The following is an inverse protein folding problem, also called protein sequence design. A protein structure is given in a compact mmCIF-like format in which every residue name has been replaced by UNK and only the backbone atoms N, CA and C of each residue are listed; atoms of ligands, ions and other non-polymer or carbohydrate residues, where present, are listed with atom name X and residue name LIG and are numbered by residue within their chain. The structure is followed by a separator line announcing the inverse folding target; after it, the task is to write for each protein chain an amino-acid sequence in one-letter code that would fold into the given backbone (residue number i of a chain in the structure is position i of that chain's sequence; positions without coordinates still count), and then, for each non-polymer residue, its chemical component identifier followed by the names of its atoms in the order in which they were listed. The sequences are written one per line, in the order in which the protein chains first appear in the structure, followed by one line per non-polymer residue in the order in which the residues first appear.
data_IF_096516636905
#
_entry.id   IF_096516636905
#
_cell.length_a   1.000
_cell.length_b   1.000
_cell.length_c   1.000
_cell.angle_alpha   90.00
_cell.angle_beta   90.00
_cell.angle_gamma   90.00
#
_symmetry.space_group_name_H-M   'P 1'
#
loop_
_entity.id
_entity.type
_entity.pdbx_description
1 polymer ?
#
# COMPACT_ATOMS: atom_id res chain seq x y z
N UNK A 1 -29.82 -36.42 -21.75
CA UNK A 1 -30.71 -36.03 -20.22
C UNK A 1 -29.74 -35.89 -19.15
N UNK A 2 -29.78 -35.01 -19.01
CA UNK A 2 -29.10 -34.34 -17.06
C UNK A 2 -27.41 -34.13 -17.23
N UNK A 3 -27.31 -32.98 -17.66
CA UNK A 3 -27.57 -31.47 -16.21
C UNK A 3 -26.46 -31.55 -15.17
N UNK A 4 -25.67 -30.75 -14.55
CA UNK A 4 -25.93 -29.72 -14.43
C UNK A 4 -24.79 -28.45 -14.07
N UNK A 5 -24.75 -27.01 -14.42
CA UNK A 5 -24.33 -26.01 -13.81
C UNK A 5 -23.11 -25.95 -12.85
N UNK A 6 -22.01 -25.10 -13.54
CA UNK A 6 -22.01 -24.15 -13.42
C UNK A 6 -22.48 -23.63 -12.56
N UNK A 7 -21.99 -23.14 -11.26
CA UNK A 7 -22.29 -22.64 -10.26
C UNK A 7 -21.94 -22.76 -8.97
N UNK A 8 -20.35 -22.20 -8.43
CA UNK A 8 -20.20 -22.37 -6.79
C UNK A 8 -19.28 -21.16 -6.91
N UNK A 9 -20.09 -19.61 -7.18
CA UNK A 9 -19.48 -18.64 -6.39
C UNK A 9 -17.89 -18.45 -5.95
N UNK A 10 -17.31 -17.57 -6.54
CA UNK A 10 -15.85 -17.01 -6.58
C UNK A 10 -16.54 -15.77 -5.85
N UNK A 11 -16.66 -16.68 -4.49
CA UNK A 11 -16.56 -15.50 -3.21
C UNK A 11 -15.67 -14.87 -3.12
N UNK A 12 -15.01 -14.26 -3.79
CA UNK A 12 -13.60 -13.25 -3.50
C UNK A 12 -14.75 -12.11 -3.27
N UNK A 13 -14.54 -11.97 -2.14
CA UNK A 13 -15.66 -10.95 -1.51
C UNK A 13 -14.49 -9.52 -1.32
N UNK A 14 -14.82 -9.35 -3.03
CA UNK A 14 -14.67 -7.25 -2.91
C UNK A 14 -15.15 -6.73 -1.62
N UNK A 15 -14.87 -7.33 -0.70
CA UNK A 15 -14.14 -6.15 0.44
C UNK A 15 -13.36 -5.40 0.04
N UNK A 16 -13.67 -4.26 -1.03
CA UNK A 16 -12.83 -3.26 -1.89
C UNK A 16 -12.89 -2.38 -0.75
N UNK A 17 -11.91 -2.19 0.90
CA UNK A 17 -11.55 -1.51 1.67
C UNK A 17 -10.37 -1.10 1.44
N UNK A 18 -10.16 -0.49 -0.35
CA UNK A 18 -9.16 0.54 -0.97
C UNK A 18 -8.88 1.16 0.13
N UNK A 19 -7.39 0.78 0.71
CA UNK A 19 -7.58 2.25 1.78
C UNK A 19 -7.51 3.58 1.86
N UNK A 20 -7.44 4.57 2.50
CA UNK A 20 -7.45 5.65 1.81
C UNK A 20 -6.12 6.12 1.63
N UNK A 21 -5.91 7.09 0.62
CA UNK A 21 -4.49 7.58 -0.26
C UNK A 21 -3.80 7.73 0.78
N UNK A 22 -4.07 8.72 2.08
CA UNK A 22 -3.42 8.72 3.33
C UNK A 22 -3.12 8.01 4.23
N UNK A 23 -4.22 6.57 4.43
CA UNK A 23 -3.82 5.54 5.35
C UNK A 23 -2.86 4.63 4.76
N UNK A 24 -2.50 4.93 3.33
CA UNK A 24 -1.52 3.86 2.38
C UNK A 24 -0.12 4.46 2.46
N UNK A 25 -0.20 6.19 2.36
CA UNK A 25 1.18 6.93 2.40
C UNK A 25 1.90 6.74 3.81
N UNK A 26 0.88 6.50 4.93
CA UNK A 26 1.45 6.15 6.41
C UNK A 26 1.88 5.16 6.79
N UNK A 27 1.16 4.32 6.14
CA UNK A 27 2.07 2.87 6.11
C UNK A 27 3.34 2.58 5.21
N UNK A 28 3.63 3.13 4.23
CA UNK A 28 4.63 3.28 3.46
C UNK A 28 5.67 3.87 4.26
N UNK A 29 5.30 5.04 4.89
CA UNK A 29 6.13 6.03 5.83
C UNK A 29 6.89 5.08 7.15
N UNK A 30 5.38 4.75 7.97
CA UNK A 30 6.12 3.76 9.05
C UNK A 30 7.13 2.71 8.31
N UNK A 31 7.08 2.22 7.20
CA UNK A 31 7.78 0.86 6.38
C UNK A 31 9.30 1.69 6.59
N UNK A 32 9.11 2.86 6.26
CA UNK A 32 10.79 3.69 6.04
C UNK A 32 11.55 3.99 7.36
N UNK A 33 10.37 4.29 8.69
CA UNK A 33 11.10 4.67 9.59
C UNK A 33 11.49 3.42 10.28
N UNK A 34 11.10 1.90 9.75
CA UNK A 34 11.25 1.09 10.78
C UNK A 34 12.73 0.68 9.97
N UNK A 35 12.97 0.93 8.81
CA UNK A 35 14.33 0.73 8.33
C UNK A 35 15.96 1.98 9.34
N UNK A 36 14.91 2.42 9.96
CA UNK A 36 16.34 3.82 10.58
C UNK A 36 16.94 2.78 11.92
N UNK A 37 15.83 2.09 12.55
CA UNK A 37 16.43 1.72 13.65
C UNK A 37 16.81 -0.08 13.55
N UNK A 38 16.95 -0.79 12.16
CA UNK A 38 17.70 -1.72 11.64
C UNK A 38 18.81 -1.75 11.50
N UNK A 39 19.61 -3.45 11.79
CA UNK A 39 20.96 -3.52 11.21
C UNK A 39 21.02 -3.57 9.15
N UNK A 40 22.50 -3.28 9.10
CA UNK A 40 22.21 -2.73 7.58
C UNK A 40 22.07 -4.38 6.77
N UNK A 41 21.98 -5.15 6.45
CA UNK A 41 21.11 -6.31 6.54
C UNK A 41 19.61 -6.90 6.34
N UNK A 42 19.18 -6.05 7.37
CA UNK A 42 17.68 -6.08 7.44
C UNK A 42 17.59 -5.11 6.66
N UNK A 43 17.84 -3.86 6.69
CA UNK A 43 18.40 -2.45 5.65
C UNK A 43 17.84 -3.09 4.55
N UNK A 44 18.38 -3.58 3.49
CA UNK A 44 18.17 -4.10 2.44
C UNK A 44 17.24 -4.79 2.07
N UNK A 45 16.49 -5.66 2.72
CA UNK A 45 15.58 -6.79 2.71
C UNK A 45 14.19 -5.47 2.79
N UNK A 46 14.21 -5.03 4.03
CA UNK A 46 13.13 -4.16 4.40
C UNK A 46 13.11 -3.04 2.97
N UNK A 47 13.94 -2.36 3.05
CA UNK A 47 13.94 -1.40 1.83
C UNK A 47 13.22 -1.86 0.56
N UNK A 48 13.83 -2.98 -0.08
CA UNK A 48 12.87 -3.58 -0.87
C UNK A 48 11.63 -3.69 -0.58
N UNK A 49 10.92 -4.68 0.52
CA UNK A 49 9.65 -4.51 0.97
C UNK A 49 8.86 -3.35 0.85
N UNK A 50 9.36 -1.87 1.21
CA UNK A 50 8.71 -0.71 1.65
C UNK A 50 8.57 -0.25 0.20
N UNK A 51 9.50 -0.34 -0.94
CA UNK A 51 9.99 -0.23 -2.03
C UNK A 51 8.57 -0.81 -3.59
N UNK A 52 8.15 -2.12 -2.56
CA UNK A 52 6.80 -2.88 -3.23
C UNK A 52 5.93 -2.76 -2.55
N UNK A 53 5.83 -2.18 -1.70
CA UNK A 53 4.10 -1.26 -0.81
C UNK A 53 4.15 -0.16 -1.86
N UNK A 54 5.59 0.52 -2.01
CA UNK A 54 5.02 1.91 -2.72
C UNK A 54 4.57 1.63 -4.18
N UNK A 55 4.94 0.84 -4.94
CA UNK A 55 4.48 0.31 -5.89
C UNK A 55 3.06 -0.13 -6.49
N UNK A 56 2.96 -1.01 -5.17
CA UNK A 56 1.53 -2.01 -5.35
C UNK A 56 0.62 -0.52 -4.63
N UNK A 57 0.56 0.43 -4.25
CA UNK A 57 -0.29 1.46 -3.73
C UNK A 57 -0.56 2.23 -5.06
N UNK A 58 0.61 3.31 -5.56
CA UNK A 58 0.77 3.21 -6.74
C UNK A 58 0.33 3.22 -8.12
N UNK A 59 -0.16 1.34 -8.37
CA UNK A 59 -1.20 0.88 -8.98
C UNK A 59 -2.19 0.91 -8.45
N UNK A 60 -2.86 1.05 -7.33
CA UNK A 60 -4.13 0.87 -7.00
C UNK A 60 -4.96 2.35 -7.05
N UNK A 61 -3.87 3.79 -6.45
CA UNK A 61 -4.57 4.96 -6.97
C UNK A 61 -4.12 5.46 -7.92
N UNK A 62 -5.44 6.46 -8.61
CA UNK A 62 -4.81 7.52 -9.88
C UNK A 62 -5.54 8.58 -9.65
N UNK A 63 -5.13 9.66 -10.27
CA UNK A 63 -5.92 10.87 -10.81
C UNK A 63 -5.51 11.72 -9.01
N UNK A 64 -6.45 12.49 -8.68
CA UNK A 64 -6.32 12.97 -7.36
C UNK A 64 -6.08 12.38 -5.81
N UNK A 65 -6.43 10.49 -6.02
CA UNK A 65 -5.82 9.93 -5.08
C UNK A 65 -4.45 9.72 -5.07
N UNK A 66 -3.75 8.91 -6.27
CA UNK A 66 -2.64 8.98 -6.06
C UNK A 66 -1.85 10.08 -6.22
N UNK A 67 -2.30 11.58 -6.21
CA UNK A 67 -1.71 12.94 -5.41
C UNK A 67 -1.65 12.87 -3.88
N UNK A 68 -2.85 11.95 -3.44
CA UNK A 68 -3.07 12.28 -1.94
C UNK A 68 -2.03 11.40 -1.21
N UNK A 69 -1.82 10.20 -1.87
CA UNK A 69 -0.74 9.03 -1.69
C UNK A 69 0.61 9.72 -1.76
N UNK A 70 1.08 10.20 -2.84
CA UNK A 70 2.43 10.43 -3.26
C UNK A 70 2.70 12.10 -1.92
N UNK A 71 1.50 13.08 -2.14
CA UNK A 71 1.73 14.18 -1.13
C UNK A 71 1.93 13.46 0.09
N UNK A 72 1.55 12.45 0.83
CA UNK A 72 1.27 11.77 2.09
C UNK A 72 2.66 11.28 2.44
N UNK A 73 3.50 10.90 1.70
CA UNK A 73 4.68 10.55 1.39
C UNK A 73 5.67 11.33 1.78
N UNK A 74 5.62 12.45 1.01
CA UNK A 74 5.97 13.58 1.22
C UNK A 74 6.13 14.51 1.76
N UNK A 75 5.14 14.36 2.75
CA UNK A 75 4.95 15.38 3.77
C UNK A 75 5.34 14.16 5.06
N UNK A 76 5.41 13.03 4.84
CA UNK A 76 6.19 12.00 6.26
C UNK A 76 7.71 12.26 6.10
N UNK A 77 8.30 12.36 4.89
CA UNK A 77 10.06 12.48 4.49
C UNK A 77 10.20 13.53 5.35
N UNK A 78 9.23 14.93 5.15
CA UNK A 78 9.55 16.42 5.34
C UNK A 78 9.48 16.18 6.94
N UNK A 79 8.66 15.50 7.72
CA UNK A 79 8.35 15.78 8.96
C UNK A 79 7.04 16.14 9.73
N UNK A 80 6.16 16.00 8.45
CA UNK A 80 5.01 16.75 8.12
C UNK A 80 3.60 16.10 8.69
N UNK A 81 3.80 15.15 7.87
CA UNK A 81 2.57 13.86 8.16
C UNK A 81 1.31 14.41 8.75
N UNK A 82 0.91 15.31 7.80
CA UNK A 82 -0.64 16.18 7.97
C UNK A 82 -1.04 16.73 8.97
N UNK A 83 -0.59 17.68 8.90
CA UNK A 83 -0.57 19.08 9.54
C UNK A 83 -1.28 19.80 8.86
#
# INVERSE_FOLDING_TARGET
MKTLLFSTFLALTFMSCSKSPQSAATEVCDCYKSLGDAKMAEVITETKECTQLVEKYRKEFSGDDLKAFSGGIADCVTGGLFK
#
